data_IF_635689026917
#
_entry.id   IF_635689026917
#
_cell.length_a   1.000
_cell.length_b   1.000
_cell.length_c   1.000
_cell.angle_alpha   90.00
_cell.angle_beta   90.00
_cell.angle_gamma   90.00
#
_symmetry.space_group_name_H-M   'P 1'
#
loop_
_entity.id
_entity.type
_entity.pdbx_description
1 polymer ?
#
# COMPACT_ATOMS: atom_id res chain seq x y z
N UNK A 1 16.10 -23.66 43.31
CA UNK A 1 17.16 -22.73 42.82
C UNK A 1 17.26 -23.06 41.40
N UNK A 2 16.60 -22.23 40.35
CA UNK A 2 16.92 -22.45 38.78
C UNK A 2 16.08 -23.30 38.10
N UNK A 3 15.56 -22.95 36.71
CA UNK A 3 15.70 -21.61 36.29
C UNK A 3 14.29 -21.85 35.36
N UNK A 4 13.08 -20.92 35.06
CA UNK A 4 12.50 -20.81 33.84
C UNK A 4 13.01 -20.33 32.70
N UNK A 5 13.66 -20.84 31.90
CA UNK A 5 14.16 -20.27 30.71
C UNK A 5 12.78 -19.41 29.93
N UNK A 6 12.49 -18.47 30.03
CA UNK A 6 11.56 -17.94 28.95
C UNK A 6 12.23 -17.68 27.30
N UNK A 7 11.57 -18.83 26.57
CA UNK A 7 12.04 -18.75 25.27
C UNK A 7 10.94 -17.36 24.95
N UNK A 8 11.58 -16.35 24.94
CA UNK A 8 11.29 -15.29 23.94
C UNK A 8 11.51 -15.30 22.80
N UNK A 9 10.24 -15.94 22.07
CA UNK A 9 10.74 -16.25 20.59
C UNK A 9 9.62 -14.73 19.93
N UNK A 10 10.43 -13.95 19.80
CA UNK A 10 10.05 -12.99 18.90
C UNK A 10 10.63 -13.31 17.37
N UNK A 11 9.27 -14.19 17.19
CA UNK A 11 8.91 -14.54 15.59
C UNK A 11 8.19 -13.31 15.04
N UNK A 12 8.83 -12.95 14.87
CA UNK A 12 8.60 -11.20 13.43
C UNK A 12 7.84 -12.34 12.27
N UNK A 13 6.67 -12.15 12.76
CA UNK A 13 5.38 -13.04 11.19
C UNK A 13 6.49 -12.69 10.06
N UNK A 14 6.89 -13.36 8.85
CA UNK A 14 7.47 -12.78 7.77
C UNK A 14 6.13 -12.07 7.31
N UNK A 15 6.29 -10.34 6.83
CA UNK A 15 5.78 -9.45 5.99
C UNK A 15 5.26 -9.89 5.05
N UNK A 16 4.04 -10.10 4.85
CA UNK A 16 3.66 -10.33 3.57
C UNK A 16 4.12 -9.78 2.51
N UNK A 17 4.01 -10.85 1.23
CA UNK A 17 4.45 -9.68 0.27
C UNK A 17 3.56 -8.68 -0.20
N UNK A 18 2.36 -8.66 -0.23
CA UNK A 18 1.10 -7.35 -0.35
C UNK A 18 1.60 -5.97 0.66
N UNK A 19 1.56 -6.51 1.65
CA UNK A 19 2.30 -4.93 2.53
C UNK A 19 3.45 -4.77 2.34
N UNK A 20 4.75 -5.87 1.73
CA UNK A 20 5.95 -5.24 1.60
C UNK A 20 6.16 -4.13 -0.02
N UNK A 21 5.24 -4.53 -0.42
CA UNK A 21 4.93 -4.40 -2.08
C UNK A 21 4.18 -2.55 -1.71
N UNK A 22 3.28 -3.03 -0.74
CA UNK A 22 2.75 -1.61 -0.30
C UNK A 22 3.62 -0.90 0.42
N UNK A 23 4.38 -1.06 1.13
CA UNK A 23 5.49 -0.25 2.34
C UNK A 23 6.96 0.57 0.62
N UNK A 24 6.91 -0.38 -0.46
CA UNK A 24 8.02 0.45 -1.29
C UNK A 24 7.15 1.60 -1.77
N UNK A 25 5.83 1.10 -2.46
CA UNK A 25 5.11 2.13 -2.73
C UNK A 25 4.90 3.23 -1.98
N UNK A 26 4.58 3.32 -0.55
CA UNK A 26 4.10 4.41 -0.19
C UNK A 26 5.36 5.22 0.46
N UNK A 27 6.86 4.62 0.54
CA UNK A 27 7.73 5.30 0.54
C UNK A 27 8.15 6.18 -0.63
N UNK A 28 8.26 5.54 -2.01
CA UNK A 28 7.53 6.52 -3.18
C UNK A 28 6.84 7.47 -3.22
N UNK A 29 5.84 7.51 -2.36
CA UNK A 29 5.00 8.56 -2.42
C UNK A 29 5.27 9.86 -1.64
N UNK A 30 5.32 9.19 -0.08
CA UNK A 30 6.34 10.32 0.61
C UNK A 30 7.23 11.04 0.04
N UNK A 31 8.40 10.15 -0.76
CA UNK A 31 9.55 11.26 -1.21
C UNK A 31 9.23 12.12 -2.24
N UNK A 32 7.69 11.36 -3.03
CA UNK A 32 7.38 12.61 -4.06
C UNK A 32 6.52 13.70 -3.73
N UNK A 33 6.06 13.24 -2.30
CA UNK A 33 5.06 14.24 -2.14
C UNK A 33 3.83 14.73 -2.70
N UNK A 34 3.42 13.40 -2.88
CA UNK A 34 2.37 12.64 -3.75
C UNK A 34 1.43 11.41 -2.88
N UNK A 35 0.55 11.64 -3.44
CA UNK A 35 -0.14 9.88 -3.33
C UNK A 35 0.08 8.73 -4.51
N UNK A 36 0.15 7.48 -3.34
CA UNK A 36 -0.50 6.07 -4.27
C UNK A 36 -1.52 5.98 -5.09
N UNK A 37 -1.81 5.73 -6.37
CA UNK A 37 -3.16 5.36 -6.91
C UNK A 37 -2.78 4.15 -7.76
N UNK A 38 -3.41 2.88 -7.21
CA UNK A 38 -3.65 1.69 -7.76
C UNK A 38 -4.85 1.53 -8.61
N UNK A 39 -4.78 1.20 -9.70
CA UNK A 39 -6.20 1.36 -11.20
C UNK A 39 -5.88 0.03 -11.72
N UNK A 40 -7.12 -0.91 -11.67
CA UNK A 40 -7.55 -2.03 -12.22
C UNK A 40 -7.67 -1.62 -13.31
N UNK A 41 -7.10 -1.64 -14.86
CA UNK A 41 -7.14 -1.25 -16.26
C UNK A 41 -7.45 -2.70 -16.88
N UNK A 42 -7.22 -4.07 -15.78
CA UNK A 42 -7.17 -5.04 -16.71
C UNK A 42 -7.36 -6.70 -16.12
N UNK A 43 -8.60 -7.69 -15.73
CA UNK A 43 -8.86 -8.58 -15.39
C UNK A 43 -7.45 -8.91 -13.93
N UNK A 44 -6.37 -9.32 -14.64
CA UNK A 44 -5.46 -9.88 -14.13
C UNK A 44 -4.05 -8.64 -13.41
N UNK A 45 -4.51 -7.70 -14.05
CA UNK A 45 -3.10 -6.27 -13.08
C UNK A 45 -3.92 -5.14 -12.91
N UNK A 46 -3.06 -4.80 -11.35
CA UNK A 46 -3.31 -3.49 -11.47
C UNK A 46 -1.85 -2.24 -11.41
N UNK A 47 -2.54 -0.99 -12.18
CA UNK A 47 -1.29 -0.18 -12.36
C UNK A 47 -0.65 0.57 -11.40
N UNK A 48 0.34 0.58 -11.01
CA UNK A 48 0.90 1.69 -9.30
C UNK A 48 1.01 3.09 -10.33
N UNK A 49 0.36 4.16 -9.47
CA UNK A 49 1.21 4.87 -9.89
C UNK A 49 1.63 6.58 -8.65
N UNK A 50 2.05 6.93 -9.15
CA UNK A 50 2.50 8.26 -8.48
C UNK A 50 1.88 10.08 -8.71
N UNK A 51 1.28 10.45 -8.06
CA UNK A 51 0.68 11.82 -7.97
C UNK A 51 -0.55 12.28 -7.47
N UNK A 52 -0.90 13.49 -7.65
CA UNK A 52 -2.16 13.90 -7.37
C UNK A 52 -3.71 13.20 -8.04
N UNK A 53 -4.52 12.66 -7.36
CA UNK A 53 -5.71 11.90 -7.84
C UNK A 53 -6.60 12.97 -8.27
N UNK A 54 -6.55 13.66 -7.74
CA UNK A 54 -7.66 14.78 -8.10
C UNK A 54 -7.28 15.86 -9.17
N UNK A 55 -6.14 15.85 -10.03
CA UNK A 55 -5.38 16.47 -10.88
C UNK A 55 -6.12 15.50 -12.38
N UNK A 56 -4.83 16.13 -13.04
CA UNK A 56 -5.00 15.11 -14.64
C UNK A 56 -4.64 14.38 -14.62
N UNK A 57 -4.97 12.95 -15.21
CA UNK A 57 -4.63 11.93 -15.20
C UNK A 57 -2.97 11.74 -16.07
N UNK A 58 -2.63 12.65 -17.19
CA UNK A 58 -1.23 12.54 -17.56
C UNK A 58 -0.52 13.31 -16.62
N UNK A 59 -0.58 13.75 -15.39
CA UNK A 59 0.13 14.42 -14.26
C UNK A 59 0.33 12.89 -13.43
N UNK A 60 0.28 11.66 -13.18
CA UNK A 60 -0.32 10.29 -12.89
C UNK A 60 1.39 9.76 -13.61
N UNK A 61 2.63 9.70 -13.05
CA UNK A 61 3.48 8.87 -13.38
C UNK A 61 3.25 7.11 -12.44
N UNK A 62 3.21 6.35 -14.01
CA UNK A 62 2.92 5.35 -13.29
C UNK A 62 4.29 4.79 -12.89
N UNK A 63 4.33 3.90 -11.96
CA UNK A 63 5.32 3.22 -11.40
C UNK A 63 5.87 1.59 -11.65
N UNK A 64 4.89 1.06 -11.36
CA UNK A 64 4.78 -0.07 -11.79
C UNK A 64 3.62 -1.16 -12.07
N UNK A 65 3.36 -2.27 -12.40
CA UNK A 65 1.93 -3.35 -12.00
C UNK A 65 2.44 -4.58 -11.95
N UNK A 66 1.74 -4.46 -10.74
CA UNK A 66 0.89 -5.85 -9.90
C UNK A 66 0.19 -6.78 -10.47
N UNK A 67 0.39 -8.19 -10.04
CA UNK A 67 -1.12 -8.85 -10.47
C UNK A 67 -2.74 -8.08 -9.25
N UNK A 68 -3.65 -8.44 -9.91
CA UNK A 68 -5.00 -8.30 -9.42
C UNK A 68 -5.02 -9.19 -8.00
N UNK A 69 -4.55 -10.38 -7.98
CA UNK A 69 -4.72 -10.70 -6.61
C UNK A 69 -3.15 -10.30 -5.86
N UNK A 70 -2.39 -10.08 -5.74
CA UNK A 70 -1.54 -8.61 -5.04
C UNK A 70 -2.11 -7.23 -4.36
N UNK A 71 -3.15 -6.68 -5.44
CA UNK A 71 -3.73 -5.38 -5.12
C UNK A 71 -5.14 -5.99 -4.09
N UNK A 72 -5.90 -7.56 -4.36
CA UNK A 72 -6.73 -7.69 -3.60
C UNK A 72 -5.83 -7.86 -2.06
N UNK A 73 -4.91 -8.28 -1.89
CA UNK A 73 -4.48 -8.57 -0.58
C UNK A 73 -3.54 -7.41 -0.15
N UNK A 74 -3.59 -6.69 -0.78
CA UNK A 74 -3.24 -5.34 -0.47
C UNK A 74 -4.40 -4.53 0.77
N UNK A 75 -5.74 -4.60 -0.51
CA UNK A 75 -6.76 -4.31 0.33
C UNK A 75 -7.30 -4.87 1.23
N UNK A 76 -7.05 -6.38 1.56
CA UNK A 76 -7.83 -7.07 2.76
C UNK A 76 -6.69 -6.57 3.72
N UNK A 77 -5.79 -6.74 3.76
CA UNK A 77 -4.48 -5.90 4.77
C UNK A 77 -4.82 -4.68 5.01
N UNK A 78 -5.64 -4.06 4.22
CA UNK A 78 -5.87 -2.34 5.03
C UNK A 78 -7.70 -2.13 5.31
N UNK A 79 -7.83 -1.26 5.67
CA UNK A 79 -9.08 -0.99 6.00
C UNK A 79 -9.21 0.45 4.85
N UNK A 80 -10.68 0.86 4.68
CA UNK A 80 -10.70 2.60 4.51
C UNK A 80 -10.75 3.49 5.45
N UNK A 81 -10.18 4.55 4.94
CA UNK A 81 -10.10 5.33 6.06
C UNK A 81 -8.85 5.59 6.55
N UNK A 82 -8.42 6.03 7.81
CA UNK A 82 -7.19 5.89 8.41
C UNK A 82 -6.47 4.56 8.80
N UNK A 83 -5.35 4.59 8.08
CA UNK A 83 -4.47 3.31 8.44
C UNK A 83 -2.79 3.34 9.42
N UNK A 84 -2.33 2.64 10.39
CA UNK A 84 -1.89 2.75 11.27
C UNK A 84 -1.10 1.51 10.90
N UNK A 85 -0.23 0.98 10.18
CA UNK A 85 -0.01 -0.44 10.36
C UNK A 85 1.94 -0.36 10.66
N UNK A 86 2.47 -1.49 11.10
CA UNK A 86 3.54 -1.96 11.74
C UNK A 86 4.18 -2.81 10.05
N UNK A 87 5.01 -2.60 9.37
CA UNK A 87 5.06 -3.32 8.33
C UNK A 87 7.23 -3.31 8.52
N UNK A 88 7.66 -4.45 8.49
CA UNK A 88 9.07 -4.77 8.69
C UNK A 88 9.61 -3.84 9.82
N UNK A 89 9.23 -3.36 10.97
CA UNK A 89 9.94 -2.34 11.88
C UNK A 89 9.55 -1.41 11.68
N UNK A 90 8.96 -0.54 10.78
CA UNK A 90 8.78 0.75 9.81
C UNK A 90 6.87 0.75 10.66
N UNK A 91 6.45 2.27 10.97
CA UNK A 91 4.80 2.42 11.18
C UNK A 91 4.43 3.55 10.00
N UNK A 92 3.57 2.98 8.64
CA UNK A 92 3.09 3.84 7.82
C UNK A 92 1.75 4.28 8.73
N UNK A 93 1.58 5.52 8.11
CA UNK A 93 0.54 6.01 8.77
C UNK A 93 0.24 6.65 7.11
N UNK A 94 -0.87 6.42 6.76
CA UNK A 94 -1.61 6.62 5.56
C UNK A 94 -3.73 6.76 5.41
N UNK A 95 -3.95 7.04 4.85
CA UNK A 95 -5.29 7.22 4.47
C UNK A 95 -5.88 6.25 2.89
N UNK A 96 -6.63 5.93 3.07
CA UNK A 96 -7.33 4.62 2.19
C UNK A 96 -8.62 4.96 1.67
N UNK A 97 -8.62 5.77 0.57
CA UNK A 97 -9.51 6.30 -0.26
C UNK A 97 -10.06 5.34 -1.35
N UNK A 98 -11.18 5.87 -2.03
CA UNK A 98 -11.58 5.30 -3.94
C UNK A 98 -12.24 6.67 -3.71
N UNK A 99 -11.52 6.31 -5.52
CA UNK A 99 -12.16 7.82 -6.63
C UNK A 99 -12.43 6.97 -7.86
N UNK A 100 -12.85 7.90 -8.89
CA UNK A 100 -12.76 7.37 -10.27
C UNK A 100 -11.48 8.20 -10.95
N UNK A 101 -10.72 8.14 -11.65
CA UNK A 101 -9.91 8.50 -12.11
C UNK A 101 -10.04 8.08 -13.96
N UNK A 102 -10.51 9.05 -15.09
CA UNK A 102 -10.88 8.66 -16.38
C UNK A 102 -11.86 7.86 -16.30
N UNK A 103 -13.19 7.68 -15.03
CA UNK A 103 -14.03 6.43 -15.32
C UNK A 103 -13.24 5.32 -14.36
N UNK A 104 -12.00 5.16 -14.54
CA UNK A 104 -11.71 3.91 -13.72
C UNK A 104 -11.30 4.18 -12.49
N UNK A 105 -12.11 3.18 -11.22
CA UNK A 105 -11.89 2.85 -10.05
C UNK A 105 -10.66 2.77 -9.74
N UNK A 106 -10.56 3.62 -8.78
CA UNK A 106 -9.18 3.66 -8.16
C UNK A 106 -9.06 4.07 -6.94
N UNK A 107 -8.29 3.06 -6.43
CA UNK A 107 -7.77 2.96 -4.83
C UNK A 107 -6.45 3.68 -4.23
N UNK A 108 -6.82 5.04 -3.87
CA UNK A 108 -5.87 6.10 -3.65
C UNK A 108 -5.38 5.50 -2.31
N UNK A 109 -4.32 5.82 -1.62
CA UNK A 109 -3.29 5.86 -0.16
C UNK A 109 -2.67 7.21 -0.45
N UNK A 110 -3.12 8.03 0.55
CA UNK A 110 -2.21 9.53 0.66
C UNK A 110 -1.51 9.23 2.50
N UNK A 111 -1.01 10.29 2.52
CA UNK A 111 -0.11 10.33 3.55
C UNK A 111 -1.16 11.40 4.15
N UNK A 112 -0.78 11.11 5.80
CA UNK A 112 -1.64 11.97 6.82
C UNK A 112 -0.94 12.67 7.65
#
# INVERSE_FOLDING_TARGET
>A
MTNASGANTNQQTPVSEALRTLAEYLELSLDAGASLAVMRHAPDTATLYIGDPSGPREDLKRRGTISATLATEILDATQAGPNLIEIGGRTYRFFRSFTHIDEIPTVVFSSI
#
